data_IF_440425876364
#
_entry.id   IF_440425876364
#
_cell.length_a   1.000
_cell.length_b   1.000
_cell.length_c   1.000
_cell.angle_alpha   90.00
_cell.angle_beta   90.00
_cell.angle_gamma   90.00
#
_symmetry.space_group_name_H-M   'P 1'
#
loop_
_entity.id
_entity.type
_entity.pdbx_description
1 polymer ?
#
# COMPACT_ATOMS: atom_id res chain seq x y z
N UNK A 1 -4.40 7.59 17.17
CA UNK A 1 -5.80 6.90 16.08
C UNK A 1 -5.79 6.86 14.96
N UNK A 2 -5.43 5.69 14.64
CA UNK A 2 -5.64 5.56 13.35
C UNK A 2 -7.57 6.11 12.48
N UNK A 3 -7.22 6.88 11.33
CA UNK A 3 -8.48 7.39 11.12
C UNK A 3 -9.61 6.17 10.65
N UNK A 4 -10.76 6.40 10.87
CA UNK A 4 -11.65 5.01 10.20
C UNK A 4 -11.32 5.25 8.38
N UNK A 5 -10.94 4.04 7.92
CA UNK A 5 -10.18 4.15 6.66
C UNK A 5 -11.41 3.46 6.15
N UNK A 6 -12.95 3.91 6.01
CA UNK A 6 -14.11 3.56 5.00
C UNK A 6 -13.83 4.10 3.53
N UNK A 7 -13.95 2.66 2.94
CA UNK A 7 -13.34 2.85 1.28
C UNK A 7 -14.47 3.84 0.71
N UNK A 8 -16.02 3.62 1.50
CA UNK A 8 -16.85 4.23 0.56
C UNK A 8 -17.53 5.98 1.16
N UNK A 9 -16.56 6.58 1.53
CA UNK A 9 -16.72 7.40 2.44
C UNK A 9 -15.22 8.61 2.20
N UNK A 10 -14.39 7.88 1.63
CA UNK A 10 -12.88 9.02 1.24
C UNK A 10 -12.91 8.23 -0.25
N UNK A 11 -12.43 9.03 -1.06
CA UNK A 11 -11.88 8.79 -2.37
C UNK A 11 -10.64 8.20 -2.35
N UNK A 12 -10.64 7.31 -3.13
CA UNK A 12 -9.17 6.38 -3.13
C UNK A 12 -8.31 7.47 -2.44
N UNK A 13 -8.31 8.60 -3.58
CA UNK A 13 -7.37 9.84 -3.78
C UNK A 13 -6.77 10.85 -2.29
N UNK A 14 -7.55 10.41 -1.62
CA UNK A 14 -7.99 10.62 0.12
C UNK A 14 -6.91 10.24 0.82
N UNK A 15 -6.28 9.10 0.36
CA UNK A 15 -4.97 8.08 1.26
C UNK A 15 -3.94 8.34 1.01
N UNK A 16 -3.92 9.59 0.38
CA UNK A 16 -2.71 9.51 -0.86
C UNK A 16 -1.00 10.02 0.29
N UNK A 17 0.04 9.72 -0.78
CA UNK A 17 1.17 9.92 -1.22
C UNK A 17 2.28 9.32 -0.89
N UNK A 18 2.25 8.84 0.69
CA UNK A 18 3.18 8.27 1.15
C UNK A 18 2.43 6.44 1.95
N UNK A 19 3.11 5.49 2.05
CA UNK A 19 1.90 4.42 2.49
C UNK A 19 2.18 4.93 4.24
N UNK A 20 1.56 4.22 4.84
CA UNK A 20 1.27 4.27 6.14
C UNK A 20 2.44 3.50 6.96
N UNK A 21 2.52 2.57 6.60
CA UNK A 21 3.54 1.65 6.96
C UNK A 21 4.89 2.17 6.53
N UNK A 22 5.06 3.25 5.98
CA UNK A 22 5.93 3.98 5.93
C UNK A 22 6.25 5.21 7.08
N UNK A 23 4.95 6.24 7.13
CA UNK A 23 4.76 7.01 8.14
C UNK A 23 4.82 6.53 9.89
N UNK A 24 4.70 5.02 10.21
CA UNK A 24 4.58 4.37 11.09
C UNK A 24 5.71 4.66 11.79
N UNK A 25 7.08 5.11 11.18
CA UNK A 25 8.60 5.56 11.51
C UNK A 25 8.90 6.66 12.09
N UNK A 26 7.98 7.63 12.06
CA UNK A 26 7.88 8.75 12.57
C UNK A 26 7.27 9.11 13.88
N UNK A 27 8.19 9.51 15.26
CA UNK A 27 7.73 9.60 16.15
C UNK A 27 6.49 10.55 16.39
N UNK A 28 6.95 11.67 15.63
CA UNK A 28 6.45 13.35 15.75
C UNK A 28 5.38 13.15 14.95
N UNK A 29 4.41 13.85 15.53
CA UNK A 29 2.74 13.54 14.43
C UNK A 29 2.80 14.16 13.81
N UNK A 30 3.83 15.56 13.77
CA UNK A 30 4.10 16.66 12.91
C UNK A 30 4.65 16.30 11.85
N UNK A 31 5.99 15.71 11.86
CA UNK A 31 6.47 15.19 10.78
C UNK A 31 5.15 13.98 9.29
N UNK A 32 4.37 13.44 10.68
CA UNK A 32 3.42 12.71 9.53
C UNK A 32 2.32 13.61 9.06
N UNK A 33 1.93 14.46 9.15
CA UNK A 33 1.09 15.53 8.61
C UNK A 33 1.72 16.36 7.20
N UNK A 34 2.74 16.72 7.97
CA UNK A 34 3.83 17.39 6.99
C UNK A 34 3.93 16.41 5.67
N UNK A 35 4.15 15.36 5.69
CA UNK A 35 4.40 14.01 4.57
C UNK A 35 3.18 13.80 3.90
N UNK A 36 2.43 13.97 4.64
CA UNK A 36 0.86 13.67 3.79
C UNK A 36 0.30 15.13 3.21
N UNK A 37 0.49 16.37 3.94
CA UNK A 37 0.39 17.52 3.14
C UNK A 37 1.63 17.72 1.91
N UNK A 38 2.54 16.65 1.93
CA UNK A 38 3.49 17.04 0.50
C UNK A 38 2.72 15.98 -0.44
N UNK A 39 2.74 14.49 -0.27
CA UNK A 39 1.82 14.19 -0.83
C UNK A 39 0.70 14.48 -1.77
N UNK A 40 -0.01 15.48 -0.84
CA UNK A 40 -1.08 15.35 -1.86
C UNK A 40 -0.97 17.09 -2.78
N UNK A 41 0.33 17.43 -2.31
CA UNK A 41 0.44 18.46 -3.18
C UNK A 41 1.45 18.05 -4.29
N UNK A 42 2.63 17.27 -4.00
CA UNK A 42 2.67 16.25 -5.55
C UNK A 42 1.59 15.84 -6.05
N UNK A 43 0.66 15.20 -5.75
CA UNK A 43 -0.61 14.59 -6.00
C UNK A 43 -1.12 16.02 -7.32
N UNK A 44 -1.57 16.55 -6.62
CA UNK A 44 -2.24 18.44 -7.20
C UNK A 44 -1.41 19.01 -8.55
N UNK A 45 -0.12 18.74 -8.35
CA UNK A 45 0.99 19.36 -9.29
C UNK A 45 1.12 18.19 -10.46
N UNK A 46 1.04 16.92 -10.20
CA UNK A 46 1.08 16.13 -10.95
C UNK A 46 -0.39 16.28 -12.15
N UNK A 47 -1.62 16.80 -11.31
CA UNK A 47 -2.81 16.31 -11.89
C UNK A 47 -2.58 18.47 -12.80
N UNK A 48 -2.39 19.11 -12.39
CA UNK A 48 -1.94 20.49 -13.02
C UNK A 48 -0.96 21.12 -14.11
N UNK A 49 -0.52 19.83 -14.07
CA UNK A 49 0.76 20.08 -14.88
C UNK A 49 0.70 20.62 -16.66
N UNK A 50 1.14 21.51 -17.33
CA UNK A 50 1.05 21.65 -18.64
C UNK A 50 1.59 21.00 -19.81
N UNK A 51 2.00 19.74 -19.20
CA UNK A 51 2.39 18.67 -19.92
C UNK A 51 2.94 17.00 -19.17
N UNK A 52 1.73 16.35 -19.17
CA UNK A 52 1.69 15.09 -18.54
C UNK A 52 2.83 14.46 -18.97
N UNK A 53 3.40 13.44 -18.09
CA UNK A 53 4.67 12.67 -18.21
C UNK A 53 3.61 12.04 -19.24
N UNK A 54 4.85 11.86 -20.23
CA UNK A 54 4.43 10.39 -21.82
C UNK A 54 3.75 9.34 -21.18
N UNK A 55 2.18 9.58 -21.39
CA UNK A 55 1.72 7.99 -21.05
C UNK A 55 2.04 6.97 -21.81
N UNK A 56 1.62 5.95 -20.80
CA UNK A 56 2.16 4.53 -21.58
C UNK A 56 1.75 4.28 -22.80
N UNK A 57 2.74 4.04 -23.78
CA UNK A 57 1.61 3.89 -25.01
C UNK A 57 1.62 2.18 -25.66
N UNK A 58 0.78 2.22 -25.82
CA UNK A 58 0.09 1.10 -26.66
C UNK A 58 -1.18 0.93 -26.15
N UNK A 59 -1.78 -0.40 -26.63
CA UNK A 59 -3.05 -0.64 -25.94
C UNK A 59 -3.20 -1.45 -24.68
N UNK A 60 -4.47 -1.37 -24.13
CA UNK A 60 -4.24 -0.54 -22.18
C UNK A 60 -2.78 -1.07 -21.40
N UNK A 61 -1.94 -0.07 -21.91
CA UNK A 61 -0.80 0.17 -21.19
C UNK A 61 -0.99 0.82 -20.28
N UNK A 62 -1.83 2.06 -20.31
CA UNK A 62 -2.37 2.43 -18.85
C UNK A 62 -2.62 1.69 -17.82
N UNK A 63 -3.84 0.83 -18.20
CA UNK A 63 -4.27 0.27 -17.10
C UNK A 63 -3.29 -1.40 -16.53
N UNK A 64 -2.02 -1.39 -17.37
CA UNK A 64 -1.24 -2.30 -17.07
C UNK A 64 -0.28 -1.87 -16.00
N UNK A 65 0.17 -0.58 -16.24
CA UNK A 65 0.82 0.70 -15.03
C UNK A 65 0.21 0.73 -14.07
N UNK A 66 -0.71 0.75 -14.02
CA UNK A 66 -1.53 1.27 -12.81
C UNK A 66 -2.25 -0.06 -11.69
N UNK A 67 -2.03 -1.10 -12.37
CA UNK A 67 -2.09 -2.39 -11.85
C UNK A 67 -0.65 -2.88 -11.37
N UNK A 68 0.33 -3.22 -12.13
CA UNK A 68 1.35 -2.97 -11.84
C UNK A 68 2.20 -2.36 -10.65
N UNK A 69 1.68 -1.53 -10.20
CA UNK A 69 1.77 -0.58 -9.39
C UNK A 69 1.43 -0.36 -7.96
N UNK A 70 -0.24 -0.98 -8.38
CA UNK A 70 -1.20 -1.82 -7.51
C UNK A 70 -0.18 -3.45 -7.21
N UNK A 71 0.17 -3.73 -8.41
CA UNK A 71 0.88 -5.26 -7.71
C UNK A 71 2.30 -4.70 -6.71
N UNK A 72 2.96 -4.12 -7.04
CA UNK A 72 4.16 -3.61 -6.28
C UNK A 72 3.73 -3.39 -4.68
N UNK A 73 2.20 -2.31 -4.69
CA UNK A 73 2.20 -2.41 -3.02
C UNK A 73 1.09 -3.44 -2.20
N UNK A 74 0.59 -4.34 -3.16
CA UNK A 74 0.48 -5.66 -2.35
C UNK A 74 1.54 -6.63 -2.07
N UNK A 75 2.19 -6.42 -2.98
CA UNK A 75 3.68 -7.22 -2.95
C UNK A 75 4.62 -6.92 -1.07
N UNK A 76 4.70 -5.22 -1.34
CA UNK A 76 4.79 -5.03 -0.28
C UNK A 76 4.54 -5.30 1.27
N UNK A 77 3.10 -5.02 1.19
CA UNK A 77 1.96 -4.98 2.15
C UNK A 77 2.10 -6.36 2.46
N UNK A 78 1.99 -7.37 2.00
CA UNK A 78 2.62 -8.93 2.45
C UNK A 78 3.58 -9.44 2.85
N UNK A 79 4.76 -8.54 2.63
CA UNK A 79 5.71 -8.45 3.16
C UNK A 79 6.49 -8.00 4.24
N UNK A 80 5.46 -6.59 4.62
CA UNK A 80 5.63 -5.75 6.13
C UNK A 80 4.60 -6.77 6.88
N UNK A 81 3.26 -7.61 6.43
CA UNK A 81 2.79 -8.31 7.48
C UNK A 81 3.56 -9.67 7.75
N UNK A 82 4.07 -9.80 6.77
CA UNK A 82 4.76 -11.40 7.13
C UNK A 82 5.54 -10.97 8.17
N UNK A 83 6.37 -9.79 7.86
CA UNK A 83 7.63 -9.54 9.35
C UNK A 83 6.82 -9.29 10.45
N UNK A 84 5.66 -8.46 10.76
CA UNK A 84 5.77 -8.11 11.66
C UNK A 84 4.39 -9.41 12.65
N UNK A 85 4.06 -10.24 11.36
CA UNK A 85 3.67 -11.63 12.00
C UNK A 85 4.69 -12.44 12.71
N UNK A 86 5.96 -12.34 12.60
CA UNK A 86 7.42 -12.56 13.14
C UNK A 86 7.72 -12.83 14.27
N UNK A 87 7.61 -11.25 15.03
CA UNK A 87 7.74 -10.49 16.06
C UNK A 87 7.12 -11.45 17.00
N UNK A 88 5.78 -11.84 17.16
CA UNK A 88 5.09 -12.93 18.12
C UNK A 88 5.99 -13.92 18.46
N UNK A 89 7.10 -14.14 17.96
CA UNK A 89 7.73 -16.16 17.93
C UNK A 89 8.19 -15.73 19.51
N UNK A 90 8.97 -14.78 19.98
CA UNK A 90 9.79 -15.00 20.91
C UNK A 90 8.85 -14.62 22.76
N UNK A 91 8.98 -16.04 23.02
CA UNK A 91 9.37 -16.50 24.45
C UNK A 91 8.50 -15.29 25.59
N UNK A 92 7.98 -14.72 25.60
CA UNK A 92 7.58 -12.92 26.61
C UNK A 92 6.50 -12.29 25.98
N UNK A 93 5.63 -12.81 24.98
CA UNK A 93 4.85 -11.33 24.38
C UNK A 93 3.23 -12.13 25.36
N UNK A 94 3.02 -10.85 26.04
CA UNK A 94 1.08 -10.83 25.79
C UNK A 94 0.35 -11.26 25.21
N UNK A 95 -0.07 -12.15 25.79
CA UNK A 95 -1.58 -13.19 24.59
C UNK A 95 -2.24 -12.01 23.78
N UNK A 96 -2.11 -11.02 23.85
CA UNK A 96 -3.11 -9.89 22.76
C UNK A 96 -2.04 -10.19 21.82
N UNK A 97 -0.73 -9.75 22.32
CA UNK A 97 0.08 -9.24 20.79
C UNK A 97 0.69 -10.48 20.33
N UNK A 98 0.64 -11.66 20.75
CA UNK A 98 0.48 -12.69 19.89
C UNK A 98 -0.74 -13.19 19.02
N UNK A 99 -1.74 -12.63 18.95
CA UNK A 99 -3.19 -12.81 18.45
C UNK A 99 -2.87 -11.68 17.49
N UNK A 100 -2.20 -10.52 17.57
CA UNK A 100 -2.05 -9.57 16.25
C UNK A 100 -0.96 -9.86 15.42
N UNK A 101 0.39 -10.34 15.98
CA UNK A 101 1.01 -11.21 15.10
C UNK A 101 0.56 -12.48 14.01
N UNK A 102 -0.57 -13.22 14.45
CA UNK A 102 -0.90 -14.40 13.76
C UNK A 102 -1.85 -14.19 13.05
N UNK A 103 -2.75 -12.85 13.29
CA UNK A 103 -3.86 -12.15 12.23
C UNK A 103 -2.77 -11.48 11.22
N UNK A 104 -1.62 -10.71 11.32
CA UNK A 104 -0.63 -10.14 10.63
C UNK A 104 -0.25 -11.19 9.97
N UNK A 105 0.78 -12.48 10.10
CA UNK A 105 0.85 -13.71 9.20
C UNK A 105 -0.30 -14.47 8.46
N UNK A 106 -1.40 -14.09 8.75
CA UNK A 106 -2.39 -14.55 8.09
C UNK A 106 -2.81 -14.21 7.04
N UNK A 107 -3.11 -12.43 7.46
CA UNK A 107 -3.41 -11.34 6.12
C UNK A 107 -2.23 -11.56 5.36
N UNK A 108 -0.93 -11.79 5.37
CA UNK A 108 0.15 -11.81 5.10
C UNK A 108 -0.04 -12.42 3.79
N UNK A 109 -0.40 -13.77 4.28
CA UNK A 109 -0.72 -15.29 3.34
C UNK A 109 -1.89 -14.46 2.22
N UNK A 110 -2.82 -13.92 2.74
CA UNK A 110 -3.91 -13.49 1.83
C UNK A 110 -4.04 -12.50 0.98
N UNK A 111 -2.75 -11.60 1.69
CA UNK A 111 -1.87 -9.99 0.63
C UNK A 111 -1.67 -11.05 -0.83
N UNK A 112 -0.85 -12.04 -0.11
CA UNK A 112 0.09 -12.69 -1.63
C UNK A 112 -0.54 -13.59 -2.28
N UNK A 113 -1.94 -14.45 -1.64
CA UNK A 113 -2.92 -14.74 -3.02
C UNK A 113 -3.30 -14.07 -3.86
N UNK A 114 -3.74 -12.40 -3.87
CA UNK A 114 -4.26 -11.50 -4.55
C UNK A 114 -3.47 -10.71 -5.20
N UNK A 115 -1.89 -10.60 -4.97
CA UNK A 115 -0.83 -10.58 -5.56
C UNK A 115 -0.55 -11.16 -6.68
N UNK A 116 -0.41 -12.63 -6.45
CA UNK A 116 -0.59 -13.91 -7.35
C UNK A 116 -1.64 -14.00 -8.49
N UNK A 117 -3.21 -13.94 -7.86
CA UNK A 117 -3.44 -13.58 -8.77
C UNK A 117 -3.91 -12.68 -9.95
N UNK A 118 -3.73 -11.46 -9.80
CA UNK A 118 -3.17 -9.77 -10.04
C UNK A 118 -1.77 -10.15 -11.21
N UNK A 119 -1.08 -10.41 -10.70
CA UNK A 119 0.49 -10.76 -11.77
C UNK A 119 -0.09 -11.77 -12.41
N UNK A 120 -1.02 -13.17 -12.17
CA UNK A 120 -1.20 -14.04 -13.44
C UNK A 120 -2.11 -12.82 -14.46
N UNK A 121 -2.90 -12.48 -14.21
CA UNK A 121 -3.68 -11.51 -15.51
C UNK A 121 -3.34 -10.87 -15.47
N UNK A 122 -2.07 -10.23 -14.95
CA UNK A 122 -1.29 -9.22 -16.03
C UNK A 122 -0.36 -10.31 -16.83
N UNK A 123 -0.19 -11.18 -16.40
CA UNK A 123 0.92 -12.24 -17.30
C UNK A 123 0.05 -12.80 -18.72
N UNK A 124 -1.09 -12.97 -17.95
CA UNK A 124 -1.57 -13.55 -19.52
C UNK A 124 -2.18 -12.74 -20.35
N UNK A 125 -2.29 -11.64 -20.53
CA UNK A 125 -2.14 -10.47 -21.31
C UNK A 125 -1.21 -10.13 -22.31
N UNK A 126 0.10 -10.88 -22.07
CA UNK A 126 1.46 -11.02 -23.25
C UNK A 126 2.10 -12.43 -23.70
N UNK A 127 1.85 -12.58 -24.79
CA UNK A 127 2.42 -11.69 -25.87
C UNK A 127 0.98 -11.45 -27.36
#
# INVERSE_FOLDING_TARGET
MFPELRPEAAQWEDFEGFRETFLVHFADPEHKVALRRLGQLLYALILEAPYPPPQPEGEGAWVRSHLGAALADLRFLQGFLGFVGQEGGDGGSARELTLLCQAAGRISRAVGREAERLEGALGQGGL
#
